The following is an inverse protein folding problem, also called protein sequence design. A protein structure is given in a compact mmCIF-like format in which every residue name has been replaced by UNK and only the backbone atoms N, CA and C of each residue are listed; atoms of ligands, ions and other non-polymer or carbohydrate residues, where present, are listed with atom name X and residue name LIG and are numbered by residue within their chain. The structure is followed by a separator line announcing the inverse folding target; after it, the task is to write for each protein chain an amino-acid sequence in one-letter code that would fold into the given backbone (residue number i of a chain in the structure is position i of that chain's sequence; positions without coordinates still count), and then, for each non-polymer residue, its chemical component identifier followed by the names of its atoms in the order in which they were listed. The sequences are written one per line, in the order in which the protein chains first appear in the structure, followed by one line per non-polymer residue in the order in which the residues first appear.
data_IF_901474355466
#
_entry.id   IF_901474355466
#
_cell.length_a   1.000
_cell.length_b   1.000
_cell.length_c   1.000
_cell.angle_alpha   90.00
_cell.angle_beta   90.00
_cell.angle_gamma   90.00
#
_symmetry.space_group_name_H-M   'P 1'
#
loop_
_entity.id
_entity.type
_entity.pdbx_description
1 polymer ?
#
# COMPACT_ATOMS: atom_id res chain seq x y z
N UNK A 1 44.31 19.13 -9.93
CA UNK A 1 43.82 18.03 -9.70
C UNK A 1 42.73 17.73 -9.25
N UNK A 2 41.68 17.98 -8.93
CA UNK A 2 40.41 18.67 -8.37
C UNK A 2 39.12 18.55 -9.31
N UNK A 3 39.00 18.29 -10.24
CA UNK A 3 37.91 19.05 -11.13
C UNK A 3 36.64 17.31 -11.48
N UNK A 4 37.87 16.38 -11.60
CA UNK A 4 37.36 15.22 -12.15
C UNK A 4 36.34 14.42 -11.13
N UNK A 5 36.30 14.56 -9.59
CA UNK A 5 35.76 14.22 -8.22
C UNK A 5 34.63 14.21 -8.33
N UNK A 6 34.42 15.87 -8.81
CA UNK A 6 32.58 16.44 -8.62
C UNK A 6 31.88 15.57 -9.53
N UNK A 7 32.30 15.27 -11.11
CA UNK A 7 31.42 14.48 -12.13
C UNK A 7 30.96 13.10 -11.61
N UNK A 8 32.09 12.94 -11.00
CA UNK A 8 31.81 11.24 -10.36
C UNK A 8 30.94 10.81 -9.62
N UNK A 9 30.83 12.28 -8.19
CA UNK A 9 30.15 12.37 -7.06
C UNK A 9 28.23 12.63 -7.90
N UNK A 10 28.22 13.79 -8.56
CA UNK A 10 26.90 14.07 -8.99
C UNK A 10 26.23 12.73 -9.79
N UNK A 11 27.20 11.84 -10.91
CA UNK A 11 26.53 10.96 -11.06
C UNK A 11 26.01 9.93 -10.63
N UNK A 12 27.11 9.47 -9.03
CA UNK A 12 27.16 8.37 -8.82
C UNK A 12 25.41 8.65 -7.61
N UNK A 13 25.05 10.15 -7.15
CA UNK A 13 23.82 10.34 -6.78
C UNK A 13 22.98 10.27 -7.30
N UNK A 14 23.11 10.74 -8.87
CA UNK A 14 21.85 10.52 -10.10
C UNK A 14 21.27 8.94 -10.37
N UNK A 15 22.41 8.09 -10.46
CA UNK A 15 22.52 6.62 -10.21
C UNK A 15 21.63 6.15 -9.13
N UNK A 16 22.27 6.51 -7.68
CA UNK A 16 21.53 6.19 -6.77
C UNK A 16 19.91 6.41 -6.17
N UNK A 17 19.72 8.11 -6.52
CA UNK A 17 18.11 8.61 -6.56
C UNK A 17 17.15 7.57 -7.76
N UNK A 18 17.75 7.37 -9.08
CA UNK A 18 17.25 6.88 -9.99
C UNK A 18 16.90 5.53 -9.77
N UNK A 19 18.06 4.18 -8.88
CA UNK A 19 17.90 3.12 -8.60
C UNK A 19 16.81 3.08 -7.57
N UNK A 20 16.74 3.82 -6.45
CA UNK A 20 15.61 4.28 -5.38
C UNK A 20 14.51 4.80 -6.05
N UNK A 21 14.37 5.43 -6.92
CA UNK A 21 12.81 5.92 -7.80
C UNK A 21 12.29 3.82 -8.08
N UNK A 22 13.67 3.83 -8.97
CA UNK A 22 13.01 2.24 -9.32
C UNK A 22 12.87 1.17 -8.47
N UNK A 23 13.74 1.03 -7.32
CA UNK A 23 13.20 0.04 -6.22
C UNK A 23 12.29 0.30 -5.83
N UNK A 24 11.78 1.70 -5.66
CA UNK A 24 9.82 1.87 -4.62
C UNK A 24 8.66 1.65 -6.28
N UNK A 25 9.32 1.59 -7.56
CA UNK A 25 8.44 1.26 -8.56
C UNK A 25 8.27 0.01 -8.32
N UNK A 26 9.59 -0.82 -8.39
CA UNK A 26 9.54 -2.24 -8.09
C UNK A 26 8.93 -2.50 -6.86
N UNK A 27 8.33 -1.85 -6.22
CA UNK A 27 7.57 -2.49 -4.88
C UNK A 27 6.40 -2.66 -5.57
N UNK A 28 6.05 -1.59 -6.10
CA UNK A 28 4.68 -1.73 -6.47
C UNK A 28 3.96 -2.76 -7.53
N UNK A 29 5.35 -2.72 -8.51
CA UNK A 29 5.04 -4.18 -9.90
C UNK A 29 5.39 -5.01 -8.93
N UNK A 30 6.56 -5.78 -7.62
CA UNK A 30 6.41 -6.90 -7.07
C UNK A 30 4.53 -7.08 -6.34
N UNK A 31 4.16 -5.62 -6.05
CA UNK A 31 2.77 -5.93 -5.37
C UNK A 31 1.47 -6.45 -6.56
N UNK A 32 2.23 -5.78 -7.85
CA UNK A 32 0.85 -6.28 -8.91
C UNK A 32 1.34 -7.88 -9.14
N UNK A 33 2.39 -7.97 -9.28
CA UNK A 33 2.91 -9.64 -10.25
C UNK A 33 3.01 -10.49 -8.90
N UNK A 34 3.34 -10.92 -7.72
CA UNK A 34 2.97 -11.24 -6.24
C UNK A 34 1.44 -11.42 -5.93
N UNK A 35 0.27 -10.52 -6.78
CA UNK A 35 -0.88 -10.33 -6.49
C UNK A 35 -1.69 -11.62 -7.68
N UNK A 36 -0.87 -12.06 -8.50
CA UNK A 36 -1.53 -12.81 -9.36
C UNK A 36 -0.87 -14.28 -9.52
N UNK A 37 -0.07 -14.33 -8.27
CA UNK A 37 0.14 -15.76 -7.55
C UNK A 37 -0.49 -16.08 -6.74
N UNK A 38 -1.00 -15.44 -5.56
CA UNK A 38 -1.74 -15.89 -4.60
C UNK A 38 -3.50 -16.10 -4.54
N UNK A 39 -3.27 -16.48 -5.77
CA UNK A 39 -4.87 -17.02 -5.56
C UNK A 39 -5.04 -18.60 -4.70
N UNK A 40 -5.33 -18.30 -3.46
CA UNK A 40 -6.18 -18.88 -2.75
C UNK A 40 -5.66 -19.85 -1.59
N UNK A 41 -4.50 -18.25 -1.03
CA UNK A 41 -4.41 -18.99 0.65
C UNK A 41 -3.87 -17.77 2.04
N UNK A 42 -4.10 -16.34 1.77
CA UNK A 42 -3.98 -15.93 2.95
C UNK A 42 -5.19 -14.54 3.21
N UNK A 43 -5.57 -14.37 4.47
CA UNK A 43 -6.64 -14.15 4.99
C UNK A 43 -7.79 -14.53 4.56
N UNK A 44 -8.80 -15.09 4.89
CA UNK A 44 -10.21 -15.52 5.08
C UNK A 44 -11.00 -14.54 6.10
N UNK A 45 -12.36 -14.27 5.83
CA UNK A 45 -12.75 -12.72 6.34
C UNK A 45 -13.00 -13.58 7.97
N UNK A 46 -12.50 -14.89 8.21
CA UNK A 46 -12.84 -15.15 9.35
C UNK A 46 -11.46 -15.20 10.53
N UNK A 47 -10.89 -15.26 9.99
CA UNK A 47 -9.23 -14.71 10.71
C UNK A 47 -8.99 -13.47 10.85
N UNK A 48 -10.19 -12.69 10.53
CA UNK A 48 -9.50 -11.48 10.58
C UNK A 48 -10.06 -10.61 12.35
N UNK A 49 -9.03 -9.87 12.71
CA UNK A 49 -9.24 -8.91 14.08
C UNK A 49 -10.42 -8.62 14.17
N UNK A 50 -10.81 -8.28 15.07
CA UNK A 50 -12.30 -7.77 15.17
C UNK A 50 -12.20 -5.84 15.15
N UNK A 51 -10.66 -5.81 15.28
CA UNK A 51 -10.30 -3.94 14.67
C UNK A 51 -10.49 -4.47 13.45
N UNK A 52 -9.68 -5.01 12.08
CA UNK A 52 -9.74 -5.34 10.97
C UNK A 52 -10.87 -5.13 10.61
N UNK A 53 -11.85 -5.89 11.01
CA UNK A 53 -13.05 -6.40 10.31
C UNK A 53 -14.14 -5.18 10.21
N UNK A 54 -13.76 -4.05 11.65
CA UNK A 54 -14.61 -2.87 11.38
C UNK A 54 -13.81 -2.14 10.20
N UNK A 55 -12.31 -1.75 10.02
CA UNK A 55 -12.03 -1.22 9.30
C UNK A 55 -12.63 -1.45 7.61
N UNK A 56 -12.94 -3.05 7.65
CA UNK A 56 -13.28 -3.26 6.65
C UNK A 56 -15.01 -3.12 6.33
N UNK A 57 -15.52 -3.01 7.49
CA UNK A 57 -17.06 -2.79 7.12
C UNK A 57 -17.93 -1.13 6.52
N UNK A 58 -16.41 -0.05 7.24
CA UNK A 58 -16.62 1.24 6.95
C UNK A 58 -16.14 1.18 5.29
N UNK A 59 -15.64 0.29 4.67
CA UNK A 59 -15.01 0.59 3.16
C UNK A 59 -16.82 -0.12 2.38
N UNK A 60 -17.00 0.84 1.65
CA UNK A 60 -18.07 0.82 0.61
C UNK A 60 -17.17 0.29 -0.44
N UNK A 61 -17.79 -0.50 -1.35
CA UNK A 61 -17.60 -1.20 -2.89
C UNK A 61 -17.90 -0.06 -4.31
N UNK A 62 -19.04 1.12 -3.41
CA UNK A 62 -19.26 1.59 -4.46
C UNK A 62 -18.39 3.13 -4.65
N UNK A 63 -18.44 3.39 -2.98
CA UNK A 63 -17.49 4.76 -2.40
C UNK A 63 -15.97 4.85 -2.15
N UNK A 64 -15.09 5.23 -2.40
CA UNK A 64 -13.57 5.14 -2.32
C UNK A 64 -13.60 5.71 -0.85
N UNK A 65 -12.76 5.46 0.16
CA UNK A 65 -12.87 6.83 1.10
C UNK A 65 -11.27 6.56 1.53
N UNK A 66 -11.05 7.67 2.26
CA UNK A 66 -9.64 7.60 2.36
C UNK A 66 -9.40 7.01 3.79
N UNK A 67 -8.25 7.16 4.28
CA UNK A 67 -7.70 6.40 5.77
C UNK A 67 -8.32 7.57 6.64
N UNK A 68 -7.93 8.46 6.45
CA UNK A 68 -8.22 9.95 7.12
C UNK A 68 -9.90 9.84 7.75
N UNK A 69 -10.84 9.47 6.47
CA UNK A 69 -12.40 9.35 6.97
C UNK A 69 -12.38 7.98 7.89
N UNK A 70 -12.05 6.88 7.83
CA UNK A 70 -12.05 5.61 8.19
C UNK A 70 -11.51 5.54 9.37
N UNK A 71 -10.56 6.44 9.85
CA UNK A 71 -10.09 6.49 11.14
C UNK A 71 -10.82 7.63 12.06
N UNK A 72 -11.74 8.26 11.65
CA UNK A 72 -12.55 8.98 12.38
C UNK A 72 -14.02 8.37 12.15
N UNK A 73 -14.40 7.31 11.61
CA UNK A 73 -15.42 6.39 11.74
C UNK A 73 -15.27 5.05 12.72
N UNK A 74 -13.94 4.65 12.93
CA UNK A 74 -13.67 3.94 12.98
C UNK A 74 -13.15 3.82 14.86
N UNK A 75 -12.53 5.58 15.02
CA UNK A 75 -12.13 5.91 16.09
C UNK A 75 -10.65 5.47 16.03
N UNK A 76 -9.87 5.11 15.37
CA UNK A 76 -8.31 4.61 15.12
C UNK A 76 -7.69 5.69 14.64
N UNK A 77 -6.46 5.50 15.27
CA UNK A 77 -5.17 6.69 14.05
C UNK A 77 -4.99 6.10 12.92
N UNK A 78 -4.49 7.49 12.17
CA UNK A 78 -4.59 7.23 10.90
C UNK A 78 -3.38 6.26 10.14
N UNK A 79 -2.56 6.10 11.32
CA UNK A 79 -1.46 5.13 11.09
C UNK A 79 -2.17 3.66 11.44
N UNK A 80 -3.11 3.12 12.15
CA UNK A 80 -3.63 2.18 12.30
C UNK A 80 -4.90 1.84 11.54
N UNK A 81 -5.68 2.69 11.07
CA UNK A 81 -6.18 2.51 9.82
C UNK A 81 -5.18 2.19 8.25
N UNK A 82 -4.15 2.91 8.25
CA UNK A 82 -3.47 2.79 7.07
C UNK A 82 -2.75 1.28 7.01
N UNK A 83 -2.22 0.74 8.35
CA UNK A 83 -1.33 -0.80 7.87
C UNK A 83 -2.47 -1.64 7.91
N UNK A 84 -3.87 -1.54 8.54
CA UNK A 84 -5.02 -2.67 8.00
C UNK A 84 -5.61 -2.31 6.57
N UNK A 85 -5.69 -1.08 6.58
CA UNK A 85 -5.93 -0.90 5.10
C UNK A 85 -4.93 -1.45 3.97
N UNK A 86 -3.85 -1.30 3.95
CA UNK A 86 -2.82 -2.01 3.44
C UNK A 86 -2.59 -3.34 3.33
N UNK A 87 -3.11 -4.11 4.54
CA UNK A 87 -2.90 -5.68 4.37
C UNK A 87 -4.39 -5.95 4.28
N UNK A 88 -5.41 -5.49 4.15
CA UNK A 88 -6.35 -5.73 3.59
C UNK A 88 -6.42 -5.79 1.78
N UNK A 89 -5.68 -4.51 1.23
CA UNK A 89 -5.25 -4.52 -0.09
C UNK A 89 -4.16 -5.94 -0.39
N UNK A 90 -3.29 -5.97 0.09
CA UNK A 90 -2.50 -6.66 0.07
C UNK A 90 -2.77 -8.53 0.22
N UNK A 91 -3.91 -8.59 0.90
CA UNK A 91 -4.70 -9.56 0.99
C UNK A 91 -5.87 -9.72 -0.35
N UNK A 92 -5.69 -8.99 -0.96
CA UNK A 92 -7.00 -9.15 -2.15
C UNK A 92 -8.06 -8.27 -1.91
N UNK A 93 -8.81 -8.28 -0.73
CA UNK A 93 -10.11 -7.59 -0.13
C UNK A 93 -10.46 -5.62 -0.31
N UNK A 94 -9.46 -5.30 -0.56
CA UNK A 94 -9.88 -3.67 -1.20
C UNK A 94 -8.95 -3.48 -1.87
N UNK A 95 -9.55 -2.58 -2.92
CA UNK A 95 -8.42 -1.88 -3.81
C UNK A 95 -7.83 -0.62 -3.35
N UNK A 96 -7.10 0.05 -3.86
CA UNK A 96 -6.29 1.36 -3.63
C UNK A 96 -6.33 2.06 -5.14
N UNK A 97 -7.03 3.58 -4.76
CA UNK A 97 -6.56 4.15 -5.75
C UNK A 97 -6.36 5.38 -5.54
N UNK A 98 -5.25 6.67 -5.78
CA UNK A 98 -5.20 7.66 -5.60
C UNK A 98 -5.39 8.50 -4.05
N UNK A 99 -5.10 7.62 -3.13
CA UNK A 99 -4.81 7.76 -2.11
C UNK A 99 -6.63 7.29 -0.66
N UNK A 100 -7.47 6.86 -1.62
CA UNK A 100 -8.58 6.05 -1.08
C UNK A 100 -8.42 4.81 -1.43
N UNK A 101 -9.44 3.97 -0.54
CA UNK A 101 -9.65 2.82 -0.42
C UNK A 101 -11.00 2.34 -0.90
N UNK A 102 -10.90 1.14 -1.68
CA UNK A 102 -12.45 0.65 -1.82
C UNK A 102 -12.56 -1.29 -1.71
N UNK A 103 -13.69 -1.58 -1.29
CA UNK A 103 -13.86 -2.86 -0.78
C UNK A 103 -14.19 -3.31 -2.30
N UNK A 104 -13.56 -4.65 -2.29
CA UNK A 104 -13.56 -5.88 -3.23
C UNK A 104 -15.05 -6.17 -3.09
N UNK A 105 -15.53 -6.72 -3.97
CA UNK A 105 -16.66 -7.74 -4.17
C UNK A 105 -16.16 -8.85 -3.89
N UNK A 106 -16.53 -9.92 -3.08
CA UNK A 106 -16.33 -11.12 -2.94
C UNK A 106 -17.29 -12.05 -3.70
#
# INVERSE_FOLDING_TARGET
MTEKRHGALNALVVANTGLSTCWLFRQELLVCHVNRKMEKGMLKQQDMTETARVVFNELSVTEPATAGEIAQNTYLSRERCQLILTQLVMAGLADYQFGCYRRLPQ
#
